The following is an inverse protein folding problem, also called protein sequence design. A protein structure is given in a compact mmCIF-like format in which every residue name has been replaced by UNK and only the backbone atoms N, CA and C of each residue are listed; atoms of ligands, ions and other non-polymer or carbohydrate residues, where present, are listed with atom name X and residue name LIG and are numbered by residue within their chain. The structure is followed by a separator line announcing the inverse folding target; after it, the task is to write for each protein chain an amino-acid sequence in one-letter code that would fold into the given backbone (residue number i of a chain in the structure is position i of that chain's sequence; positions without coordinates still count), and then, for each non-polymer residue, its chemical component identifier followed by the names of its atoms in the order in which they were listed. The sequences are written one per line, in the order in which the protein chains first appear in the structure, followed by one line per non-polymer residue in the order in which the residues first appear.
data_IF_250641581680
#
_entry.id   IF_250641581680
#
_cell.length_a   1.000
_cell.length_b   1.000
_cell.length_c   1.000
_cell.angle_alpha   90.00
_cell.angle_beta   90.00
_cell.angle_gamma   90.00
#
_symmetry.space_group_name_H-M   'P 1'
#
loop_
_entity.id
_entity.type
_entity.pdbx_description
1 polymer ?
#
# COMPACT_ATOMS: atom_id res chain seq x y z
N UNK A 1 1.75 -5.90 4.27
CA UNK A 1 1.78 -6.00 2.64
C UNK A 1 1.85 -4.35 2.78
N UNK A 2 2.52 -3.92 1.85
CA UNK A 2 2.34 -2.38 1.86
C UNK A 2 0.90 -1.74 0.90
N UNK A 3 0.89 -0.90 2.06
CA UNK A 3 -0.63 -0.13 1.77
C UNK A 3 -0.52 1.29 0.85
N UNK A 4 -0.90 2.22 1.12
CA UNK A 4 -1.16 3.40 0.49
C UNK A 4 0.30 4.32 0.64
N UNK A 5 0.46 4.57 1.77
CA UNK A 5 2.06 5.44 1.94
C UNK A 5 2.87 4.44 1.19
N UNK A 6 3.37 2.93 1.78
CA UNK A 6 4.14 2.63 0.80
C UNK A 6 4.32 2.39 -0.74
N UNK A 7 3.02 2.56 -1.32
CA UNK A 7 3.44 2.18 -2.51
C UNK A 7 3.26 3.84 -3.34
N UNK A 8 3.02 5.09 -2.49
CA UNK A 8 3.19 6.63 -3.16
C UNK A 8 4.96 6.50 -2.39
N UNK A 9 5.27 5.90 -1.69
CA UNK A 9 6.40 6.28 -1.69
C UNK A 9 7.25 5.50 -2.95
N UNK A 10 7.23 4.18 -3.49
CA UNK A 10 7.60 3.28 -4.38
C UNK A 10 7.17 4.35 -5.57
N UNK A 11 6.14 4.19 -6.05
CA UNK A 11 5.64 5.87 -6.88
C UNK A 11 6.85 6.87 -7.21
N UNK A 12 6.65 7.75 -6.18
CA UNK A 12 7.96 8.70 -6.07
C UNK A 12 9.09 8.36 -6.53
N UNK A 13 10.01 7.04 -5.92
CA UNK A 13 11.25 6.37 -6.15
C UNK A 13 10.61 6.02 -7.60
N UNK A 14 10.27 5.16 -7.74
CA UNK A 14 9.99 4.49 -9.09
C UNK A 14 10.04 5.39 -10.33
N UNK A 15 9.43 6.75 -10.13
CA UNK A 15 9.31 8.05 -10.94
C UNK A 15 10.63 8.61 -11.37
N UNK A 16 11.32 8.91 -9.97
CA UNK A 16 13.09 9.81 -10.35
C UNK A 16 13.80 8.58 -10.79
N UNK A 17 13.64 7.06 -11.19
CA UNK A 17 14.88 6.15 -11.42
C UNK A 17 14.42 5.91 -12.99
N UNK A 18 13.14 5.45 -13.14
CA UNK A 18 13.11 4.67 -14.75
C UNK A 18 11.88 5.38 -15.75
N UNK A 19 11.60 6.45 -15.14
CA UNK A 19 11.08 7.22 -16.66
C UNK A 19 12.25 7.68 -17.84
N UNK A 20 11.74 7.27 -18.77
CA UNK A 20 12.18 7.21 -19.95
C UNK A 20 13.44 6.81 -20.34
N UNK A 21 14.02 6.21 -19.03
CA UNK A 21 14.93 4.79 -19.28
C UNK A 21 14.57 3.40 -20.29
N UNK A 22 14.96 2.89 -21.41
CA UNK A 22 14.43 1.45 -21.79
C UNK A 22 14.53 -0.24 -20.44
N UNK A 23 13.97 -0.51 -21.23
CA UNK A 23 13.94 -1.91 -19.90
C UNK A 23 14.96 -2.76 -21.09
N UNK A 24 16.31 -3.19 -20.46
CA UNK A 24 17.59 -3.45 -21.52
C UNK A 24 17.36 -4.94 -21.07
N UNK A 25 16.22 -5.54 -19.95
CA UNK A 25 16.58 -7.24 -19.91
C UNK A 25 15.23 -7.14 -18.79
N UNK A 26 14.78 -8.70 -18.89
CA UNK A 26 13.39 -9.55 -18.13
C UNK A 26 13.99 -10.77 -18.01
N UNK A 27 13.93 -11.22 -16.69
CA UNK A 27 14.01 -12.38 -16.31
C UNK A 27 13.10 -12.86 -15.06
N UNK A 28 11.98 -13.84 -15.83
CA UNK A 28 11.06 -13.86 -14.67
C UNK A 28 11.52 -15.33 -14.50
N UNK A 29 10.80 -15.50 -13.04
CA UNK A 29 11.46 -16.21 -12.30
C UNK A 29 10.44 -17.54 -11.42
N UNK A 30 9.43 -16.69 -11.73
CA UNK A 30 7.76 -17.55 -10.99
C UNK A 30 6.90 -16.80 -12.41
N UNK A 31 6.55 -18.09 -12.97
CA UNK A 31 5.27 -17.60 -14.26
C UNK A 31 4.41 -17.35 -13.64
N UNK A 32 3.96 -17.70 -12.87
CA UNK A 32 2.56 -18.05 -12.13
C UNK A 32 2.50 -16.02 -11.80
N UNK A 33 3.64 -14.96 -11.25
CA UNK A 33 3.72 -13.90 -11.01
C UNK A 33 3.32 -13.11 -12.44
N UNK A 34 3.11 -13.58 -13.76
CA UNK A 34 2.70 -12.51 -15.10
C UNK A 34 1.44 -13.16 -15.65
N UNK A 35 0.98 -12.84 -16.50
CA UNK A 35 -0.29 -13.04 -17.50
C UNK A 35 -0.04 -13.78 -18.37
N UNK A 36 1.11 -14.03 -18.98
CA UNK A 36 1.28 -14.57 -20.33
C UNK A 36 2.41 -15.21 -20.17
N UNK A 37 2.61 -16.01 -21.15
CA UNK A 37 3.88 -16.88 -21.64
C UNK A 37 5.18 -15.85 -20.94
N UNK A 38 6.45 -16.85 -20.65
CA UNK A 38 7.38 -16.06 -20.31
C UNK A 38 7.93 -15.22 -21.18
N UNK A 39 7.97 -15.87 -22.62
CA UNK A 39 8.66 -15.64 -23.59
C UNK A 39 7.85 -14.84 -23.74
N UNK A 40 6.63 -14.41 -24.74
CA UNK A 40 5.94 -13.26 -24.77
C UNK A 40 6.16 -12.20 -23.89
N UNK A 41 6.16 -12.38 -22.45
CA UNK A 41 6.15 -11.33 -21.60
C UNK A 41 7.40 -10.51 -21.92
N UNK A 42 8.60 -11.52 -21.75
CA UNK A 42 10.16 -11.06 -22.15
C UNK A 42 10.00 -10.06 -23.56
N UNK A 43 9.59 -10.75 -24.77
CA UNK A 43 9.70 -9.78 -25.82
C UNK A 43 8.69 -8.43 -26.18
N UNK A 44 7.44 -8.30 -25.18
CA UNK A 44 6.60 -7.18 -25.16
C UNK A 44 7.56 -5.94 -24.06
N UNK A 45 8.62 -6.63 -23.52
CA UNK A 45 8.56 -5.37 -22.72
C UNK A 45 10.40 -5.32 -22.73
N UNK A 46 10.99 -6.08 -23.67
CA UNK A 46 12.78 -5.54 -24.21
C UNK A 46 12.39 -4.16 -24.95
N UNK A 47 12.92 -3.47 -24.63
CA UNK A 47 13.00 -1.72 -25.07
C UNK A 47 12.00 -1.36 -25.16
N UNK A 48 10.99 -1.10 -24.20
CA UNK A 48 10.24 -0.67 -23.87
C UNK A 48 10.52 0.36 -22.47
N UNK A 49 9.68 1.27 -22.31
CA UNK A 49 10.11 2.30 -21.69
C UNK A 49 8.74 3.00 -20.80
N UNK A 50 9.50 3.28 -19.81
CA UNK A 50 7.90 3.49 -18.87
C UNK A 50 8.28 5.21 -18.76
N UNK A 51 6.63 6.07 -19.17
CA UNK A 51 7.06 6.86 -19.42
C UNK A 51 6.22 7.97 -18.28
N UNK A 52 5.31 7.14 -17.51
CA UNK A 52 4.40 7.41 -16.05
C UNK A 52 4.27 6.75 -14.88
N UNK A 53 4.71 6.78 -13.98
CA UNK A 53 4.17 5.84 -12.89
C UNK A 53 3.02 6.38 -11.74
N UNK A 54 2.16 6.04 -12.01
CA UNK A 54 0.82 6.10 -11.49
C UNK A 54 0.64 5.03 -10.72
N UNK A 55 0.31 5.25 -9.05
CA UNK A 55 -0.31 4.41 -7.94
C UNK A 55 -1.69 4.58 -8.00
N UNK A 56 -2.69 3.61 -7.89
CA UNK A 56 -4.53 3.57 -7.78
C UNK A 56 -4.35 2.63 -6.24
N UNK A 57 -4.76 3.01 -5.10
CA UNK A 57 -4.68 2.51 -4.07
C UNK A 57 -3.51 1.13 -3.66
N UNK A 58 -3.42 0.59 -3.24
CA UNK A 58 -2.16 -0.41 -3.42
C UNK A 58 -1.82 -1.31 -4.96
N UNK A 59 -2.09 -0.61 -5.58
CA UNK A 59 -1.26 -0.80 -7.04
C UNK A 59 -0.36 0.42 -7.82
N UNK A 60 0.98 -0.08 -8.33
CA UNK A 60 1.41 0.75 -9.25
C UNK A 60 1.65 0.37 -10.47
N UNK A 61 1.29 1.32 -11.61
CA UNK A 61 0.50 1.53 -12.80
C UNK A 61 1.99 1.84 -13.69
N UNK A 62 3.04 1.13 -14.25
CA UNK A 62 3.82 1.70 -15.35
C UNK A 62 2.97 2.11 -16.78
N UNK A 63 2.80 3.04 -16.75
CA UNK A 63 2.44 3.40 -18.47
C UNK A 63 3.70 3.09 -19.10
N UNK A 64 3.65 2.63 -20.44
CA UNK A 64 5.04 2.46 -21.45
C UNK A 64 4.45 3.09 -22.55
N UNK A 65 5.48 3.31 -23.45
CA UNK A 65 5.45 4.54 -24.19
C UNK A 65 4.55 4.01 -25.24
N UNK A 66 4.49 2.57 -25.46
CA UNK A 66 3.36 2.10 -26.56
C UNK A 66 1.91 1.97 -26.17
N UNK A 67 1.47 2.55 -24.88
CA UNK A 67 0.40 3.12 -24.53
C UNK A 67 -0.26 1.53 -23.82
N UNK A 68 0.52 0.75 -23.52
CA UNK A 68 0.40 -0.51 -22.73
C UNK A 68 0.91 -0.52 -21.40
N UNK A 69 -0.37 -0.78 -20.29
CA UNK A 69 0.41 -0.86 -18.57
C UNK A 69 0.66 -1.85 -17.90
N UNK A 70 1.50 -1.85 -17.19
CA UNK A 70 2.50 -2.88 -16.68
C UNK A 70 1.41 -2.58 -14.93
N UNK A 71 1.10 -3.71 -14.64
CA UNK A 71 0.04 -3.26 -13.44
C UNK A 71 0.83 -4.54 -12.10
N UNK A 72 1.15 -3.17 -10.95
CA UNK A 72 1.78 -4.30 -10.60
C UNK A 72 0.83 -4.25 -8.76
N UNK A 73 0.88 -5.36 -8.31
CA UNK A 73 0.31 -5.17 -6.87
C UNK A 73 1.01 -6.55 -5.92
N UNK A 74 1.79 -5.73 -5.03
CA UNK A 74 2.50 -6.58 -3.92
C UNK A 74 2.12 -7.84 -3.24
N UNK A 75 0.65 -7.19 -3.05
CA UNK A 75 -0.05 -8.32 -1.96
C UNK A 75 0.24 -8.30 -0.66
N UNK A 76 0.58 -9.83 -0.03
CA UNK A 76 1.02 -10.07 0.95
C UNK A 76 2.63 -10.37 0.92
N UNK A 77 3.82 -9.77 2.03
CA UNK A 77 5.52 -9.96 1.45
C UNK A 77 5.87 -9.70 0.34
N UNK A 78 5.51 -9.03 -0.68
CA UNK A 78 5.84 -8.70 -1.84
C UNK A 78 6.32 -7.06 -1.33
N UNK A 79 7.81 -6.95 -2.47
CA UNK A 79 8.66 -5.79 -2.16
C UNK A 79 9.00 -5.64 -3.08
N UNK A 80 10.00 -4.29 -3.30
CA UNK A 80 11.24 -4.22 -4.46
C UNK A 80 11.85 -3.52 -4.12
N UNK A 81 12.85 -3.99 -4.72
CA UNK A 81 14.37 -3.38 -4.70
C UNK A 81 15.35 -2.93 -5.74
N UNK A 82 15.40 -1.78 -5.78
CA UNK A 82 16.21 -1.24 -6.96
C UNK A 82 17.94 -1.16 -6.98
N UNK A 83 18.63 -1.65 -7.44
CA UNK A 83 20.03 -1.52 -7.33
C UNK A 83 20.78 -2.30 -8.47
N UNK A 84 22.28 -2.15 -8.31
CA UNK A 84 23.06 -3.33 -9.33
C UNK A 84 22.74 -4.56 -9.20
N UNK A 85 23.74 -5.40 -9.97
CA UNK A 85 23.50 -6.91 -10.09
C UNK A 85 24.95 -7.34 -8.69
N UNK A 86 25.73 -6.13 -8.12
CA UNK A 86 26.46 -6.51 -6.85
C UNK A 86 25.50 -6.32 -5.82
N UNK A 87 24.55 -5.63 -6.08
CA UNK A 87 23.36 -5.34 -4.43
C UNK A 87 22.54 -6.01 -4.80
N UNK A 88 22.63 -7.22 -5.42
CA UNK A 88 20.96 -8.02 -5.31
C UNK A 88 20.90 -8.49 -4.13
N UNK A 89 19.95 -8.77 -4.20
CA UNK A 89 18.76 -9.03 -2.44
C UNK A 89 19.34 -10.84 -2.43
N UNK A 90 19.69 -10.93 -1.12
CA UNK A 90 19.59 -12.15 -0.89
C UNK A 90 18.31 -13.14 -1.06
N UNK A 91 17.14 -12.37 -0.78
CA UNK A 91 15.70 -12.57 -0.86
C UNK A 91 15.66 -13.16 -2.25
N UNK A 92 14.52 -14.43 -3.08
CA UNK A 92 14.37 -14.86 -3.99
C UNK A 92 13.60 -13.29 -4.73
N UNK A 93 13.94 -13.77 -5.95
CA UNK A 93 13.22 -12.56 -6.83
C UNK A 93 11.94 -13.51 -7.76
N UNK A 94 11.08 -12.62 -7.92
CA UNK A 94 10.28 -13.46 -8.57
C UNK A 94 10.25 -12.83 -10.11
N UNK A 95 10.13 -11.56 -10.86
CA UNK A 95 10.62 -10.70 -11.71
C UNK A 95 11.71 -9.97 -11.56
N UNK A 96 12.73 -9.65 -12.44
CA UNK A 96 13.50 -9.00 -12.72
C UNK A 96 13.25 -8.00 -13.63
N UNK A 97 13.55 -6.89 -14.03
CA UNK A 97 13.65 -5.75 -14.97
C UNK A 97 14.72 -5.05 -14.93
N UNK A 98 15.89 -5.01 -15.85
CA UNK A 98 17.08 -4.39 -15.96
C UNK A 98 17.16 -2.93 -16.93
N UNK A 99 17.60 -2.14 -16.57
CA UNK A 99 17.25 -0.63 -16.95
C UNK A 99 19.10 -0.09 -16.96
N UNK A 100 19.38 -0.52 -17.89
CA UNK A 100 21.20 -0.66 -17.97
C UNK A 100 21.88 -1.54 -16.76
N UNK A 101 22.53 -1.09 -16.18
CA UNK A 101 23.36 -1.55 -15.25
C UNK A 101 22.75 -1.83 -13.76
N UNK A 102 21.70 -1.15 -13.91
CA UNK A 102 20.61 -0.90 -12.57
C UNK A 102 19.53 -2.27 -12.88
N UNK A 103 19.09 -2.93 -11.56
CA UNK A 103 17.71 -4.11 -11.62
C UNK A 103 16.69 -3.41 -10.51
N UNK A 104 15.60 -3.93 -11.13
CA UNK A 104 14.15 -3.48 -10.62
C UNK A 104 13.96 -4.92 -10.13
N UNK A 105 14.25 -5.14 -8.81
CA UNK A 105 13.97 -6.38 -8.59
C UNK A 105 12.16 -6.91 -7.21
N UNK A 106 11.76 -7.65 -7.93
CA UNK A 106 10.53 -7.83 -7.39
C UNK A 106 10.49 -9.38 -6.61
N UNK A 107 10.41 -8.56 -5.60
CA UNK A 107 10.24 -10.04 -4.55
C UNK A 107 9.14 -10.42 -3.63
N UNK A 108 8.72 -11.86 -3.37
CA UNK A 108 7.79 -11.84 -2.26
C UNK A 108 6.64 -12.23 -2.96
N UNK A 109 6.75 -11.91 -4.70
CA UNK A 109 5.24 -12.27 -5.16
C UNK A 109 4.43 -13.16 -5.29
N UNK A 110 4.38 -14.28 -3.90
CA UNK A 110 3.55 -15.18 -4.13
C UNK A 110 2.07 -15.22 -4.40
N UNK A 111 1.59 -13.98 -4.04
CA UNK A 111 0.17 -14.01 -3.85
C UNK A 111 0.03 -12.84 -4.99
N UNK A 112 1.38 -11.71 -4.83
CA UNK A 112 1.38 -10.53 -5.54
C UNK A 112 1.48 -11.40 -7.18
N UNK A 113 1.43 -9.51 -8.15
CA UNK A 113 1.03 -10.04 -9.56
C UNK A 113 2.05 -8.92 -10.31
N UNK A 114 2.60 -8.97 -11.56
CA UNK A 114 2.98 -8.07 -12.41
C UNK A 114 2.31 -8.59 -14.04
N UNK A 115 1.20 -8.25 -13.95
CA UNK A 115 0.30 -8.08 -15.35
C UNK A 115 0.55 -7.04 -16.52
N UNK A 116 0.86 -7.39 -17.58
CA UNK A 116 0.81 -6.34 -18.83
C UNK A 116 -0.65 -6.38 -19.11
N UNK A 117 -1.11 -5.44 -19.38
CA UNK A 117 -2.41 -5.36 -19.41
C UNK A 117 -2.74 -3.41 -20.81
N UNK A 118 -3.74 -3.89 -21.56
CA UNK A 118 -4.01 -2.90 -21.95
C UNK A 118 -4.78 -1.82 -21.20
N UNK A 119 -4.83 -0.44 -21.79
CA UNK A 119 -5.34 0.65 -21.12
C UNK A 119 -6.58 0.00 -20.13
N UNK A 120 -7.98 0.05 -21.43
CA UNK A 120 -9.34 -1.18 -20.77
C UNK A 120 -9.29 -2.09 -19.56
N UNK A 121 -8.09 -3.12 -20.08
CA UNK A 121 -7.76 -3.78 -18.95
C UNK A 121 -7.42 -3.58 -17.72
N UNK A 122 -6.78 -2.48 -17.69
CA UNK A 122 -6.22 -1.95 -16.30
C UNK A 122 -7.26 -1.48 -15.61
N UNK A 123 -8.19 -0.67 -16.21
CA UNK A 123 -9.00 0.32 -15.72
C UNK A 123 -9.98 -0.95 -15.00
N UNK A 124 -10.25 -1.93 -15.83
CA UNK A 124 -11.32 -3.02 -15.51
C UNK A 124 -10.51 -3.26 -14.05
N UNK A 125 -9.61 -3.95 -14.30
CA UNK A 125 -8.68 -4.85 -12.59
C UNK A 125 -9.13 -3.66 -11.58
N UNK A 126 -8.90 -2.48 -11.72
CA UNK A 126 -9.54 -1.59 -10.61
C UNK A 126 -10.37 -1.09 -10.60
N UNK A 127 -11.70 -1.38 -11.47
CA UNK A 127 -13.00 -0.65 -11.09
C UNK A 127 -14.15 -0.87 -10.07
N UNK A 128 -13.39 -1.37 -9.49
CA UNK A 128 -14.20 -1.89 -7.82
C UNK A 128 -13.73 -1.72 -6.72
N UNK A 129 -12.29 -0.49 -6.95
CA UNK A 129 -11.84 0.22 -6.00
C UNK A 129 -12.26 1.59 -5.13
N UNK A 130 -12.36 1.23 -4.53
CA UNK A 130 -13.08 2.79 -3.80
C UNK A 130 -12.63 4.04 -3.97
N UNK A 131 -12.89 5.20 -3.59
CA UNK A 131 -12.23 6.62 -3.66
C UNK A 131 -10.80 6.42 -3.23
N UNK A 132 -10.03 7.25 -3.40
CA UNK A 132 -8.56 7.91 -3.20
C UNK A 132 -8.82 8.78 -1.99
N UNK A 133 -8.42 8.14 -0.81
CA UNK A 133 -8.66 8.79 0.19
C UNK A 133 -7.76 10.66 0.68
N UNK A 134 -6.79 10.24 0.26
CA UNK A 134 -5.98 11.57 0.06
C UNK A 134 -5.88 12.39 -1.14
N UNK A 135 -7.24 12.09 -2.23
CA UNK A 135 -7.42 12.89 -3.43
C UNK A 135 -7.86 14.08 -2.94
N UNK A 136 -7.58 15.23 -3.08
CA UNK A 136 -8.39 16.78 -2.80
C UNK A 136 -9.79 17.31 -3.03
N UNK A 137 -10.43 15.80 -3.63
CA UNK A 137 -12.11 15.84 -4.20
C UNK A 137 -12.48 14.70 -3.05
N UNK A 138 -11.84 14.46 -1.53
CA UNK A 138 -12.13 13.55 -0.58
C UNK A 138 -12.64 14.77 0.38
N UNK A 139 -13.45 15.73 0.25
CA UNK A 139 -14.17 16.24 1.68
C UNK A 139 -14.81 15.70 2.60
N UNK A 140 -14.72 16.00 3.93
CA UNK A 140 -15.58 15.30 5.25
C UNK A 140 -17.31 15.35 4.71
N UNK A 141 -17.71 15.80 3.57
CA UNK A 141 -19.24 14.94 3.17
C UNK A 141 -18.74 14.13 2.27
N UNK A 142 -18.15 13.88 1.53
CA UNK A 142 -17.76 12.85 0.55
C UNK A 142 -17.29 11.77 1.32
N UNK A 143 -16.26 11.32 2.54
CA UNK A 143 -16.05 10.39 3.18
C UNK A 143 -17.33 10.24 4.26
N UNK A 144 -18.59 11.07 5.08
CA UNK A 144 -19.41 10.67 5.59
C UNK A 144 -20.60 9.76 4.84
N UNK A 145 -20.17 10.29 3.69
CA UNK A 145 -20.99 9.34 2.30
C UNK A 145 -20.64 7.51 2.13
N UNK A 146 -18.92 7.86 2.70
CA UNK A 146 -18.50 6.53 2.19
C UNK A 146 -18.96 5.48 3.86
N UNK A 147 -19.56 6.22 4.85
CA UNK A 147 -20.22 5.04 5.92
C UNK A 147 -21.70 5.14 6.27
N UNK A 148 -22.18 6.38 5.76
CA UNK A 148 -23.79 5.48 5.25
C UNK A 148 -24.46 4.72 4.72
N UNK A 149 -25.02 4.10 5.45
CA UNK A 149 -25.91 2.79 6.02
C UNK A 149 -25.37 1.73 5.50
N UNK A 150 -24.20 1.29 5.87
CA UNK A 150 -23.07 0.91 6.08
C UNK A 150 -23.22 0.30 7.36
N UNK A 151 -23.12 -1.30 7.98
CA UNK A 151 -23.25 -1.84 9.40
C UNK A 151 -21.76 -2.63 9.53
N UNK A 152 -21.35 -2.72 10.89
CA UNK A 152 -20.11 -4.18 11.04
C UNK A 152 -19.19 -2.87 11.71
N UNK A 153 -18.05 -3.90 12.04
CA UNK A 153 -17.01 -3.08 12.97
C UNK A 153 -16.05 -1.97 12.23
N UNK A 154 -15.56 -0.57 12.73
CA UNK A 154 -15.15 -0.01 12.00
C UNK A 154 -13.69 -0.31 11.03
N UNK A 155 -12.82 -1.30 11.62
CA UNK A 155 -12.01 -1.59 11.19
C UNK A 155 -11.63 -3.08 9.66
N UNK A 156 -13.27 -3.02 9.85
CA UNK A 156 -13.67 -4.21 8.93
C UNK A 156 -13.61 -3.17 7.62
N UNK A 157 -14.34 -2.38 7.96
CA UNK A 157 -14.89 -1.60 6.98
C UNK A 157 -13.38 -0.34 6.32
N UNK A 158 -12.56 0.40 6.83
CA UNK A 158 -11.65 0.52 6.60
C UNK A 158 -10.73 -0.19 5.40
N UNK A 159 -10.84 -1.70 5.75
CA UNK A 159 -9.76 -2.47 5.26
C UNK A 159 -10.15 -2.80 4.05
N UNK A 160 -11.68 -2.74 3.62
CA UNK A 160 -12.43 -2.59 2.35
C UNK A 160 -11.97 -2.08 1.55
N UNK A 161 -11.38 -2.65 0.45
CA UNK A 161 -10.85 -1.72 -0.66
C UNK A 161 -12.08 -1.30 -1.62
N UNK A 162 -13.04 -1.93 -1.87
CA UNK A 162 -14.23 -1.49 -2.37
C UNK A 162 -14.61 -0.10 -1.88
N UNK A 163 -14.64 0.11 -0.44
CA UNK A 163 -15.20 1.74 0.00
C UNK A 163 -13.72 2.41 0.84
N UNK A 164 -13.09 2.04 0.86
CA UNK A 164 -11.73 2.82 1.59
C UNK A 164 -10.15 2.25 0.56
N UNK A 165 -10.24 2.77 -0.48
CA UNK A 165 -9.02 2.08 -1.24
C UNK A 165 -7.57 2.66 -0.16
N UNK A 166 -6.64 1.57 -0.45
CA UNK A 166 -5.42 1.89 0.19
C UNK A 166 -5.20 1.60 1.29
N UNK A 167 -6.12 1.61 2.79
CA UNK A 167 -6.06 1.17 3.82
C UNK A 167 -5.60 -0.28 4.07
N UNK A 168 -4.60 -0.59 4.43
CA UNK A 168 -5.02 -2.55 5.51
C UNK A 168 -4.71 -2.36 7.05
N UNK A 169 -4.33 -3.55 7.33
CA UNK A 169 -3.72 -3.47 8.54
C UNK A 169 -3.25 -2.77 9.67
N UNK A 170 -2.45 -2.14 9.35
CA UNK A 170 -1.59 -0.90 9.53
C UNK A 170 -1.89 0.31 9.86
N UNK A 171 -2.51 0.57 8.73
CA UNK A 171 -2.96 1.99 8.77
C UNK A 171 -4.74 2.18 9.53
N UNK A 172 -5.24 1.04 9.34
CA UNK A 172 -6.18 0.99 10.25
C UNK A 172 -6.48 1.24 11.71
N UNK A 173 -5.38 0.20 12.30
CA UNK A 173 -5.29 0.30 13.69
C UNK A 173 -4.70 1.78 14.28
N UNK A 174 -3.64 2.13 13.33
CA UNK A 174 -3.07 3.86 13.62
C UNK A 174 -3.87 4.92 13.84
N UNK A 175 -4.92 4.91 12.75
CA UNK A 175 -6.17 5.63 12.43
C UNK A 175 -6.89 5.64 13.47
N UNK A 176 -7.49 4.39 13.86
CA UNK A 176 -8.64 4.19 14.86
C UNK A 176 -7.99 4.51 15.98
N UNK A 177 -6.40 4.82 16.43
CA UNK A 177 -5.72 4.80 17.72
C UNK A 177 -5.77 6.49 17.61
N UNK A 178 -5.43 7.00 16.43
CA UNK A 178 -5.56 8.78 16.22
C UNK A 178 -6.89 9.05 16.73
N UNK A 179 -7.92 8.65 15.89
CA UNK A 179 -9.32 8.92 16.00
C UNK A 179 -9.68 8.58 17.43
N UNK A 180 -9.35 8.23 18.55
CA UNK A 180 -9.47 7.85 19.65
C UNK A 180 -10.54 6.50 19.34
N UNK A 181 -10.74 6.12 18.35
CA UNK A 181 -12.32 5.01 18.19
C UNK A 181 -12.24 3.37 18.61
N UNK A 182 -13.03 2.35 19.33
CA UNK A 182 -12.10 1.26 19.21
C UNK A 182 -12.13 0.68 17.17
N UNK A 183 -11.47 -0.16 17.04
CA UNK A 183 -11.38 -0.79 15.43
C UNK A 183 -12.25 -1.48 15.50
N UNK A 184 -13.45 -1.99 16.63
CA UNK A 184 -14.72 -2.90 16.78
C UNK A 184 -15.75 -2.34 17.02
N UNK A 185 -15.75 -0.58 17.10
CA UNK A 185 -16.79 0.35 17.39
C UNK A 185 -17.44 0.24 15.55
N UNK A 186 -19.49 -0.15 16.03
CA UNK A 186 -20.19 -0.19 14.99
C UNK A 186 -20.61 0.72 14.26
N UNK A 187 -19.72 0.85 13.07
CA UNK A 187 -20.22 2.19 11.99
C UNK A 187 -21.33 2.53 12.18
N UNK A 188 -22.56 2.13 12.15
CA UNK A 188 -23.60 2.36 11.98
C UNK A 188 -24.06 3.67 13.64
N UNK A 189 -23.43 3.51 14.19
CA UNK A 189 -23.74 3.92 15.97
C UNK A 189 -22.00 5.35 15.80
N UNK A 190 -21.83 5.54 15.04
CA UNK A 190 -20.59 6.67 14.89
C UNK A 190 -21.67 7.53 15.24
N UNK A 191 -20.81 8.77 16.19
CA UNK A 191 -21.79 10.27 15.82
C UNK A 191 -21.03 11.26 15.03
N UNK A 192 -21.89 12.32 14.24
CA UNK A 192 -21.27 13.07 13.44
C UNK A 192 -20.06 13.63 13.64
N UNK A 193 -19.38 14.07 15.14
CA UNK A 193 -18.10 14.09 15.44
C UNK A 193 -17.18 13.54 15.81
N UNK A 194 -17.42 11.88 15.74
CA UNK A 194 -16.93 10.74 15.68
C UNK A 194 -16.63 10.42 14.05
N UNK A 195 -17.04 10.53 13.62
CA UNK A 195 -16.90 10.53 11.73
C UNK A 195 -15.91 11.68 10.97
N UNK A 196 -16.37 13.13 11.87
CA UNK A 196 -15.26 13.97 11.20
C UNK A 196 -14.14 14.02 12.04
N UNK A 197 -13.93 13.25 13.08
CA UNK A 197 -12.52 12.82 14.02
C UNK A 197 -11.72 11.96 13.33
N UNK A 198 -12.87 11.20 12.60
CA UNK A 198 -11.94 9.84 11.90
C UNK A 198 -11.38 10.01 10.55
N UNK A 199 -12.07 11.28 9.65
CA UNK A 199 -11.82 11.71 8.54
C UNK A 199 -10.42 12.50 8.37
N UNK A 200 -10.48 13.43 10.23
CA UNK A 200 -8.74 14.00 9.91
C UNK A 200 -7.57 13.37 10.50
N UNK A 201 -8.96 12.03 11.11
CA UNK A 201 -7.45 11.11 12.00
C UNK A 201 -6.80 10.39 10.31
N UNK A 202 -7.16 10.38 9.60
CA UNK A 202 -7.34 9.71 8.12
C UNK A 202 -6.00 10.02 7.14
N UNK A 203 -6.61 11.35 7.18
CA UNK A 203 -5.83 12.31 6.36
C UNK A 203 -4.16 12.52 7.19
N UNK A 204 -4.30 12.70 8.51
CA UNK A 204 -3.42 13.05 9.21
C UNK A 204 -2.41 11.90 8.94
N UNK A 205 -2.95 10.23 9.56
CA UNK A 205 -1.88 9.34 9.20
C UNK A 205 -1.49 9.09 7.99
N UNK A 206 -2.06 8.97 6.98
CA UNK A 206 -1.52 8.76 5.69
C UNK A 206 -1.21 9.60 5.14
N UNK A 207 -1.09 10.65 5.00
CA UNK A 207 -0.29 11.97 4.97
C UNK A 207 1.20 11.80 5.82
N UNK A 208 0.84 11.70 6.85
CA UNK A 208 2.42 11.79 7.99
C UNK A 208 3.40 10.31 7.54
N UNK A 209 2.74 9.30 7.42
CA UNK A 209 3.21 7.77 6.54
C UNK A 209 3.42 8.24 5.83
N UNK A 210 3.18 8.79 4.58
CA UNK A 210 3.73 9.32 2.89
C UNK A 210 4.97 10.21 2.90
N UNK A 211 5.07 10.81 3.73
CA UNK A 211 6.14 11.70 3.47
C UNK A 211 7.42 11.07 4.66
N UNK A 212 6.90 10.29 4.97
CA UNK A 212 8.33 9.29 5.84
C UNK A 212 8.62 8.01 4.90
N UNK A 213 7.81 7.62 4.11
CA UNK A 213 8.21 6.22 3.46
C UNK A 213 7.48 5.11 3.45
N UNK A 214 6.40 5.23 4.45
CA UNK A 214 5.44 4.04 5.28
C UNK A 214 6.07 3.19 5.94
N UNK A 215 5.62 1.68 6.05
CA UNK A 215 6.17 0.64 7.24
C UNK A 215 6.05 0.19 6.62
N UNK A 216 7.91 -0.40 6.26
CA UNK A 216 8.44 -1.53 5.24
C UNK A 216 9.55 -2.23 6.38
N UNK A 217 10.02 -3.24 5.83
CA UNK A 217 11.22 -4.39 6.22
C UNK A 217 12.34 -3.66 5.51
N UNK A 218 12.39 -2.74 4.28
CA UNK A 218 13.58 -2.67 3.84
C UNK A 218 13.71 -1.86 3.42
N UNK A 219 15.24 -0.96 2.69
CA UNK A 219 15.05 0.22 1.90
C UNK A 219 14.61 -0.22 0.24
N UNK A 220 14.45 0.76 -0.61
CA UNK A 220 14.21 0.40 -1.59
C UNK A 220 15.43 0.15 -2.39
N UNK A 221 16.59 0.62 -2.06
CA UNK A 221 18.30 0.93 -2.93
C UNK A 221 18.72 0.91 -1.60
N UNK A 222 19.90 0.88 -1.71
CA UNK A 222 21.17 1.26 -1.03
C UNK A 222 21.11 2.93 -0.91
N UNK A 223 21.52 3.17 0.36
CA UNK A 223 21.46 4.08 1.24
C UNK A 223 20.18 5.38 0.95
N UNK A 224 19.10 4.39 0.74
CA UNK A 224 17.63 5.04 0.96
C UNK A 224 17.69 4.72 2.38
N UNK A 225 17.47 6.23 3.29
CA UNK A 225 17.01 6.41 4.51
C UNK A 225 15.37 6.36 5.16
N UNK A 226 14.52 6.82 4.20
CA UNK A 226 13.42 7.04 3.90
C UNK A 226 12.64 6.22 4.40
N UNK A 227 12.58 5.03 2.78
CA UNK A 227 11.14 3.77 3.05
C UNK A 227 11.35 3.20 4.24
N UNK A 228 10.46 3.03 4.80
CA UNK A 228 10.46 2.28 6.27
C UNK A 228 10.63 3.34 7.52
N UNK A 229 10.45 4.14 7.63
CA UNK A 229 10.55 5.24 8.65
C UNK A 229 9.39 5.59 9.68
N UNK A 230 8.18 4.25 8.70
CA UNK A 230 7.14 5.32 9.70
C UNK A 230 7.37 3.60 10.79
N UNK A 231 7.81 2.71 10.62
CA UNK A 231 7.99 1.09 11.76
C UNK A 231 8.12 2.06 13.28
N UNK A 232 9.11 3.26 13.39
CA UNK A 232 8.93 3.35 14.73
C UNK A 232 8.18 4.30 15.23
N UNK A 233 7.35 4.82 14.36
CA UNK A 233 6.40 6.05 14.45
C UNK A 233 4.71 5.17 14.87
N UNK A 234 4.80 4.04 14.30
CA UNK A 234 3.64 3.13 15.01
C UNK A 234 2.98 2.98 16.41
N UNK A 235 1.84 3.90 16.92
CA UNK A 235 1.53 3.70 18.18
C UNK A 235 0.55 2.71 18.70
N UNK A 236 0.16 1.66 18.03
CA UNK A 236 -0.34 0.63 18.42
C UNK A 236 -0.12 -0.49 17.78
N UNK A 237 -0.15 -0.38 16.08
CA UNK A 237 0.35 -1.68 15.22
C UNK A 237 1.67 -2.70 15.63
N UNK A 238 1.78 -3.56 15.71
CA UNK A 238 2.24 -4.52 16.16
C UNK A 238 3.59 -4.20 17.67
N UNK A 239 2.43 -3.53 18.44
CA UNK A 239 3.26 -3.30 19.88
C UNK A 239 2.66 -3.83 21.07
N UNK A 240 1.80 -5.18 20.23
CA UNK A 240 1.47 -5.70 22.01
C UNK A 240 2.08 -5.98 23.16
N UNK A 241 1.16 -5.50 24.54
CA UNK A 241 2.26 -5.52 25.57
C UNK A 241 2.97 -4.21 25.63
N UNK A 242 3.16 -3.31 24.74
CA UNK A 242 3.71 -2.22 24.96
C UNK A 242 2.86 -1.26 25.74
N UNK A 243 3.54 0.29 26.72
CA UNK A 243 3.06 0.99 27.01
C UNK A 243 2.09 1.97 25.60
N UNK A 244 1.33 2.39 26.27
CA UNK A 244 0.51 3.37 25.21
C UNK A 244 1.65 4.98 25.30
N UNK A 245 1.57 5.71 23.88
CA UNK A 245 1.97 6.26 23.98
C UNK A 245 1.42 7.96 24.37
N UNK A 246 0.13 7.59 24.62
CA UNK A 246 -0.98 8.73 25.04
C UNK A 246 -0.84 8.75 26.60
N UNK A 247 -0.28 7.89 27.41
CA UNK A 247 -0.34 7.51 28.64
C UNK A 247 -1.39 6.99 28.96
N UNK A 248 -1.28 5.92 30.01
CA UNK A 248 -2.43 5.28 31.07
C UNK A 248 -2.69 4.07 30.26
N UNK A 249 -2.19 2.96 30.16
CA UNK A 249 -2.65 1.50 29.57
C UNK A 249 -1.78 0.93 28.95
N UNK A 250 -2.27 0.23 28.14
CA UNK A 250 -1.19 -1.47 27.59
C UNK A 250 -1.95 -1.92 26.13
N UNK A 251 -1.08 -1.81 25.17
CA UNK A 251 -1.28 -1.71 23.87
C UNK A 251 -1.82 -3.45 23.72
N UNK A 252 -3.10 -3.63 23.61
CA UNK A 252 -3.57 -4.73 23.56
C UNK A 252 -3.82 -5.68 21.87
N UNK A 253 -3.90 -6.50 21.51
CA UNK A 253 -4.14 -7.55 20.31
C UNK A 253 -4.86 -8.56 20.41
N UNK A 254 -5.75 -8.32 19.41
CA UNK A 254 -7.09 -9.20 19.48
C UNK A 254 -7.06 -9.66 17.79
N UNK A 255 -7.95 -10.91 17.44
CA UNK A 255 -8.52 -11.11 16.53
C UNK A 255 -9.68 -10.52 16.22
N UNK A 256 -9.88 -10.18 14.57
CA UNK A 256 -11.43 -9.65 13.94
C UNK A 256 -11.30 -10.23 12.81
N UNK A 257 -12.32 -11.21 12.49
CA UNK A 257 -12.47 -11.77 11.27
C UNK A 257 -11.45 -12.09 10.53
N UNK A 258 -10.25 -12.80 11.10
CA UNK A 258 -9.54 -13.49 10.79
C UNK A 258 -7.69 -12.09 10.57
N UNK A 259 -7.78 -11.23 10.78
CA UNK A 259 -7.09 -10.21 11.02
C UNK A 259 -6.74 -9.70 12.53
N UNK A 260 -5.39 -9.32 12.51
CA UNK A 260 -4.99 -8.87 13.85
C UNK A 260 -5.22 -7.66 14.36
N UNK A 261 -5.45 -7.15 15.38
CA UNK A 261 -6.02 -5.35 15.65
C UNK A 261 -5.07 -5.36 16.73
N UNK A 262 -4.77 -4.41 17.11
CA UNK A 262 -3.96 -3.95 17.94
C UNK A 262 -4.76 -2.21 18.54
N UNK A 263 -4.90 -1.99 19.93
CA UNK A 263 -4.78 -1.11 20.44
C UNK A 263 -5.14 -0.56 21.52
N UNK A 264 -5.33 0.42 22.34
CA UNK A 264 -5.25 0.68 23.22
C UNK A 264 -6.36 0.76 24.18
N UNK A 265 -6.88 -0.15 25.03
CA UNK A 265 -8.47 0.08 25.54
C UNK A 265 -8.59 1.53 26.48
N UNK A 266 -7.45 2.33 27.10
CA UNK A 266 -7.71 3.35 28.13
C UNK A 266 -7.99 4.58 26.89
N UNK A 267 -7.47 4.27 25.69
CA UNK A 267 -7.22 5.89 25.31
C UNK A 267 -8.37 5.75 24.07
N UNK A 268 -9.21 4.50 23.63
CA UNK A 268 -9.96 4.47 22.40
C UNK A 268 -11.51 3.96 22.96
N UNK A 269 -12.23 4.55 22.40
CA UNK A 269 -13.82 4.22 23.11
C UNK A 269 -14.74 4.18 21.46
N UNK A 270 -15.73 3.13 22.16
CA UNK A 270 -16.65 3.39 21.05
C UNK A 270 -17.52 4.78 20.07
N UNK A 271 -17.33 5.94 21.12
CA UNK A 271 -17.39 7.56 20.46
C UNK A 271 -16.74 8.29 20.79
#
# INVERSE_FOLDING_TARGET
MPELPEMENYRKLLSQHLINVPITGVTVNREKTINMETQEFTQALLGARIVFVERRAKHILFHLHDGRRLLLHLMLGGLLFYGTEEERPERSTQVELAFGDHILYFMGLRLGYLHLLSVKESEAAMGKLGPELLDRRMTPERFAGLLKGRRGALKSLMVNQQVMAGIGNCYADEIAFEARLLPTTLVQNLTPEAVARLYDSVRKVLTEATEIGGYMEMPFMTGDTVTGSYNDKCKVYDREGEPCLRGGGTVVKIELSGRKVFYCPDCQHDQ
#
